data_IF_991594563838
#
_entry.id   IF_991594563838
#
_cell.length_a   1.000
_cell.length_b   1.000
_cell.length_c   1.000
_cell.angle_alpha   90.00
_cell.angle_beta   90.00
_cell.angle_gamma   90.00
#
_symmetry.space_group_name_H-M   'P 1'
#
loop_
_entity.id
_entity.type
_entity.pdbx_description
1 polymer ?
#
# COMPACT_ATOMS: atom_id res chain seq x y z
N UNK A 1 -15.99 -11.88 -4.14
CA UNK A 1 -16.34 -11.34 -3.22
C UNK A 1 -15.73 -10.75 -2.26
N UNK A 2 -14.44 -11.53 -1.50
CA UNK A 2 -13.68 -11.39 -0.37
C UNK A 2 -13.30 -10.01 -1.24
N UNK A 3 -12.35 -10.23 -1.96
CA UNK A 3 -11.49 -8.70 -2.61
C UNK A 3 -12.45 -7.80 -2.43
N UNK A 4 -13.71 -7.88 -2.68
CA UNK A 4 -14.25 -6.55 -2.53
C UNK A 4 -14.94 -6.11 -1.69
N UNK A 5 -14.76 -6.87 -0.66
CA UNK A 5 -15.30 -6.36 0.59
C UNK A 5 -13.77 -5.68 1.40
N UNK A 6 -12.77 -6.49 0.77
CA UNK A 6 -11.44 -6.18 1.62
C UNK A 6 -10.74 -4.84 0.77
N UNK A 7 -11.11 -4.46 -0.57
CA UNK A 7 -10.66 -3.64 -1.14
C UNK A 7 -11.58 -2.02 -0.82
N UNK A 8 -13.04 -2.42 -0.31
CA UNK A 8 -13.57 -1.58 0.12
C UNK A 8 -13.24 -1.00 1.55
N UNK A 9 -13.18 -1.99 2.35
CA UNK A 9 -12.48 -1.90 3.53
C UNK A 9 -11.08 -0.72 3.68
N UNK A 10 -10.40 -1.13 2.84
CA UNK A 10 -9.16 -0.80 2.55
C UNK A 10 -9.52 1.15 1.87
N UNK A 11 -10.54 0.94 0.98
CA UNK A 11 -10.93 2.03 0.87
C UNK A 11 -11.32 3.35 1.82
N UNK A 12 -12.30 2.45 2.51
CA UNK A 12 -12.81 3.52 3.66
C UNK A 12 -12.11 3.70 4.95
N UNK A 13 -10.98 2.88 5.17
CA UNK A 13 -9.68 3.66 5.73
C UNK A 13 -9.18 4.66 4.90
N UNK A 14 -8.93 4.46 4.06
CA UNK A 14 -8.04 5.60 2.93
C UNK A 14 -8.27 7.13 3.21
N UNK A 15 -9.89 7.04 2.04
CA UNK A 15 -10.59 8.55 2.09
C UNK A 15 -11.05 8.94 4.36
N UNK A 16 -10.90 7.95 4.80
CA UNK A 16 -11.21 9.05 6.14
C UNK A 16 -9.72 9.53 6.75
N UNK A 17 -8.74 8.60 6.15
CA UNK A 17 -7.44 9.59 6.21
C UNK A 17 -6.78 10.72 5.66
N UNK A 18 -7.57 10.85 4.46
CA UNK A 18 -7.21 11.74 3.47
C UNK A 18 -7.31 13.57 4.52
N UNK A 19 -6.59 13.36 3.99
CA UNK A 19 -6.35 15.59 4.33
C UNK A 19 -7.75 16.03 4.63
N UNK A 20 -8.29 17.04 5.06
CA UNK A 20 -9.54 17.51 4.84
C UNK A 20 -9.55 19.35 4.08
N UNK A 21 -8.09 19.09 3.94
CA UNK A 21 -7.32 20.86 3.58
C UNK A 21 -8.01 21.13 2.12
N UNK A 22 -7.83 21.92 1.81
CA UNK A 22 -7.96 22.80 0.28
C UNK A 22 -7.33 23.11 -0.65
N UNK A 23 -6.09 23.02 0.54
CA UNK A 23 -4.30 23.42 -0.55
C UNK A 23 -4.10 22.45 -1.72
N UNK A 24 -4.21 21.26 -1.53
CA UNK A 24 -4.73 20.50 -2.78
C UNK A 24 -5.43 21.16 -4.08
N UNK A 25 -6.74 21.53 -3.79
CA UNK A 25 -7.42 21.56 -4.92
C UNK A 25 -7.15 23.31 -5.21
N UNK A 26 -6.76 24.08 -4.08
CA UNK A 26 -6.32 25.50 -4.21
C UNK A 26 -4.61 25.67 -5.40
N UNK A 27 -4.81 24.54 -5.63
CA UNK A 27 -3.22 25.19 -5.87
C UNK A 27 -3.15 24.20 -7.63
N UNK A 28 -4.11 22.78 -7.89
CA UNK A 28 -3.74 22.53 -8.93
C UNK A 28 -5.45 22.17 -10.00
N UNK A 29 -6.56 23.11 -9.18
CA UNK A 29 -7.57 23.13 -10.00
C UNK A 29 -8.13 24.93 -10.61
N UNK A 30 -8.91 24.89 -11.14
CA UNK A 30 -9.28 26.22 -11.29
C UNK A 30 -10.26 26.48 -10.35
N UNK A 31 -10.52 28.05 -10.63
CA UNK A 31 -11.61 28.81 -9.59
C UNK A 31 -13.23 28.13 -9.86
N UNK A 32 -13.70 27.73 -10.53
CA UNK A 32 -14.89 26.93 -11.14
C UNK A 32 -14.85 25.56 -10.29
N UNK A 33 -14.06 24.60 -10.44
CA UNK A 33 -14.08 23.57 -9.92
C UNK A 33 -14.00 23.72 -8.58
N UNK A 34 -13.12 24.50 -7.72
CA UNK A 34 -13.19 25.08 -6.33
C UNK A 34 -14.60 25.43 -5.67
N UNK A 35 -15.28 26.03 -6.41
CA UNK A 35 -16.34 26.78 -5.79
C UNK A 35 -17.41 25.89 -6.06
N UNK A 36 -17.62 24.81 -6.94
CA UNK A 36 -18.08 23.69 -6.78
C UNK A 36 -17.79 22.27 -5.60
N UNK A 37 -16.44 22.18 -5.55
CA UNK A 37 -16.41 21.73 -4.25
C UNK A 37 -16.64 22.40 -3.10
N UNK A 38 -16.29 23.55 -2.95
CA UNK A 38 -16.90 24.05 -1.60
C UNK A 38 -18.50 24.07 -1.70
N UNK A 39 -19.39 24.15 -2.19
CA UNK A 39 -20.82 23.96 -2.38
C UNK A 39 -21.14 22.43 -2.30
N UNK A 40 -20.31 21.09 -2.24
CA UNK A 40 -20.70 19.97 -2.17
C UNK A 40 -20.28 19.58 -0.57
N UNK A 41 -19.81 20.95 0.40
CA UNK A 41 -19.35 20.48 1.58
C UNK A 41 -17.80 20.06 1.45
N UNK A 42 -16.97 19.92 0.70
CA UNK A 42 -15.93 19.45 1.12
C UNK A 42 -14.93 20.51 1.39
N UNK A 43 -13.99 20.85 2.19
CA UNK A 43 -12.96 21.63 2.92
C UNK A 43 -13.93 23.16 3.55
N UNK A 44 -13.98 22.07 5.29
CA UNK A 44 -14.34 22.80 6.21
C UNK A 44 -13.54 24.08 6.58
N UNK A 45 -13.73 25.06 6.59
CA UNK A 45 -12.85 26.26 6.99
C UNK A 45 -13.77 26.72 8.27
N UNK A 46 -12.54 26.58 9.72
CA UNK A 46 -13.09 26.92 10.72
C UNK A 46 -12.79 28.28 11.15
N UNK A 47 -13.89 29.43 11.64
CA UNK A 47 -13.20 30.56 12.29
C UNK A 47 -12.29 30.32 13.27
N UNK A 48 -10.93 31.12 13.32
CA UNK A 48 -10.19 31.41 14.61
C UNK A 48 -10.23 31.99 15.08
N UNK A 49 -9.49 32.31 16.10
CA UNK A 49 -9.57 33.48 17.16
C UNK A 49 -8.79 34.57 16.33
N UNK A 50 -9.50 35.59 16.03
CA UNK A 50 -8.89 37.03 15.09
C UNK A 50 -10.03 36.82 14.07
N UNK A 51 -10.99 35.88 13.60
CA UNK A 51 -11.25 36.07 12.34
C UNK A 51 -11.20 36.00 11.26
N UNK A 52 -10.37 35.09 11.43
CA UNK A 52 -9.52 34.49 9.59
C UNK A 52 -10.18 33.12 9.69
N UNK A 53 -10.27 32.67 8.15
CA UNK A 53 -11.19 31.10 7.84
C UNK A 53 -9.76 30.54 8.11
N UNK A 54 -9.84 29.76 8.82
CA UNK A 54 -8.34 28.70 8.27
C UNK A 54 -8.65 27.25 8.14
N UNK A 55 -8.10 26.39 7.14
CA UNK A 55 -8.48 25.01 6.88
C UNK A 55 -8.13 24.78 7.80
N UNK A 56 -9.08 23.51 8.14
CA UNK A 56 -9.27 22.83 9.64
C UNK A 56 -8.90 21.16 9.32
N UNK A 57 -7.81 20.96 9.90
CA UNK A 57 -7.52 19.15 9.72
C UNK A 57 -7.88 18.40 10.99
N UNK A 58 -8.63 17.61 11.51
CA UNK A 58 -9.46 17.31 12.52
C UNK A 58 -8.30 16.19 12.79
N UNK A 59 -7.95 15.40 11.68
CA UNK A 59 -6.82 14.41 12.56
C UNK A 59 -5.58 14.75 12.30
N UNK A 60 -5.31 15.53 11.48
CA UNK A 60 -3.66 16.28 11.50
C UNK A 60 -3.31 17.10 12.02
N UNK A 61 -3.80 17.96 12.62
CA UNK A 61 -3.63 19.60 13.21
C UNK A 61 -3.15 20.50 12.28
N UNK A 62 -2.48 20.86 12.95
CA UNK A 62 -1.34 22.24 11.84
C UNK A 62 -0.66 21.42 10.77
N UNK A 63 0.60 20.74 12.47
CA UNK A 63 1.65 19.94 11.90
C UNK A 63 1.93 18.41 11.44
N UNK A 64 0.43 18.11 10.82
CA UNK A 64 0.66 16.92 10.21
C UNK A 64 0.96 15.43 11.23
N UNK A 65 1.46 14.68 10.81
CA UNK A 65 2.28 13.67 11.51
C UNK A 65 3.95 13.89 11.28
N UNK A 66 4.49 13.44 12.38
CA UNK A 66 5.98 13.61 12.23
C UNK A 66 6.74 13.30 11.70
N UNK A 67 6.18 12.18 10.90
CA UNK A 67 6.52 11.07 9.63
C UNK A 67 5.69 10.56 8.90
N UNK A 68 5.88 10.09 7.27
CA UNK A 68 4.79 9.03 6.92
C UNK A 68 4.85 7.89 7.51
N UNK A 69 3.25 7.85 7.69
CA UNK A 69 2.14 7.15 8.31
C UNK A 69 1.92 5.45 6.62
N UNK A 70 2.25 4.52 6.61
CA UNK A 70 1.74 3.42 5.98
C UNK A 70 0.85 2.22 6.74
N UNK A 71 0.04 2.26 5.60
CA UNK A 71 -1.25 0.74 5.93
C UNK A 71 -1.28 0.60 5.23
N UNK A 72 -1.63 -0.94 4.85
CA UNK A 72 -1.59 -2.20 4.28
C UNK A 72 -2.80 -2.99 5.21
N UNK A 73 -3.31 -3.93 4.15
CA UNK A 73 -4.49 -4.95 4.60
C UNK A 73 -4.26 -6.27 3.96
N UNK A 74 -3.57 -7.14 4.20
CA UNK A 74 -3.58 -8.08 4.04
C UNK A 74 -4.89 -9.61 3.76
N UNK A 75 -4.79 -10.45 3.09
CA UNK A 75 -5.59 -11.24 3.03
C UNK A 75 -5.01 -12.59 3.60
N UNK A 76 -4.90 -12.98 4.74
CA UNK A 76 -4.38 -15.01 5.00
C UNK A 76 -5.72 -15.46 3.62
N UNK A 77 -4.25 -16.44 3.38
CA UNK A 77 -2.85 -16.69 3.74
C UNK A 77 -1.63 -16.04 2.76
N UNK A 78 -2.32 -15.43 1.90
CA UNK A 78 -1.40 -14.04 1.19
C UNK A 78 -1.06 -13.40 2.81
N UNK A 79 0.56 -12.39 1.95
CA UNK A 79 1.35 -11.87 2.67
C UNK A 79 1.95 -11.02 1.82
N UNK A 80 1.20 -10.77 0.75
CA UNK A 80 1.89 -9.93 -0.51
C UNK A 80 2.23 -8.46 -0.08
N UNK A 81 1.61 -8.15 0.54
CA UNK A 81 1.36 -6.54 0.71
C UNK A 81 2.83 -5.97 2.10
N UNK A 82 2.89 -7.03 2.84
CA UNK A 82 4.11 -7.15 3.93
C UNK A 82 3.54 -6.34 5.32
N UNK A 83 2.59 -7.30 5.92
CA UNK A 83 1.52 -6.68 6.54
C UNK A 83 1.43 -6.23 7.86
N UNK A 84 2.96 -6.85 8.79
CA UNK A 84 3.75 -6.47 9.73
C UNK A 84 3.51 -4.79 10.27
N UNK A 85 2.58 -4.09 9.15
CA UNK A 85 2.46 -2.73 9.35
C UNK A 85 1.28 -1.99 9.37
N UNK A 86 -0.21 -3.20 9.44
CA UNK A 86 -1.06 -2.54 9.67
C UNK A 86 -2.74 -3.14 9.86
N UNK A 87 -3.26 -4.02 9.06
CA UNK A 87 -4.35 -4.77 9.14
C UNK A 87 -4.00 -6.25 8.42
N UNK A 88 -4.90 -7.43 9.49
CA UNK A 88 -4.78 -8.65 8.78
C UNK A 88 -6.31 -9.19 8.96
N UNK A 89 -6.81 -9.20 7.34
CA UNK A 89 -7.83 -9.54 7.00
C UNK A 89 -8.46 -11.10 7.97
N UNK A 90 -9.79 -10.91 8.77
CA UNK A 90 -10.39 -12.15 9.19
C UNK A 90 -11.49 -12.55 8.37
N UNK A 91 -11.15 -13.82 7.97
CA UNK A 91 -12.08 -14.89 7.08
C UNK A 91 -12.61 -16.00 7.64
N UNK A 92 -14.40 -15.75 7.25
CA UNK A 92 -15.23 -16.72 8.18
C UNK A 92 -14.87 -18.24 6.85
N UNK A 93 -15.50 -18.88 7.41
CA UNK A 93 -15.54 -20.00 6.69
C UNK A 93 -16.17 -20.32 5.25
N UNK A 94 -17.55 -18.86 4.62
CA UNK A 94 -18.16 -18.83 3.82
C UNK A 94 -17.22 -17.96 3.31
N UNK A 95 -16.07 -17.47 3.25
CA UNK A 95 -15.08 -16.91 2.19
C UNK A 95 -15.88 -15.36 2.47
N UNK A 96 -16.28 -14.93 3.61
CA UNK A 96 -16.19 -13.53 3.71
C UNK A 96 -15.52 -12.75 4.65
N UNK A 97 -15.28 -11.44 4.89
CA UNK A 97 -14.82 -10.61 5.78
C UNK A 97 -15.50 -10.72 6.80
N UNK A 98 -14.99 -11.30 8.33
CA UNK A 98 -15.62 -10.49 9.66
C UNK A 98 -15.16 -9.22 10.32
N UNK A 99 -13.87 -9.01 10.10
CA UNK A 99 -12.93 -8.26 10.61
C UNK A 99 -11.67 -8.09 10.43
N UNK A 100 -10.65 -7.26 11.02
CA UNK A 100 -9.26 -7.22 10.91
C UNK A 100 -8.53 -7.88 12.43
N UNK A 101 -7.55 -8.38 12.47
CA UNK A 101 -6.22 -8.29 13.43
C UNK A 101 -5.63 -6.83 12.67
N UNK A 102 -5.55 -6.17 14.25
CA UNK A 102 -4.53 -4.72 13.97
C UNK A 102 -3.29 -5.12 14.40
N UNK A 103 -2.53 -4.97 13.42
CA UNK A 103 -0.86 -4.55 13.53
C UNK A 103 -0.45 -3.42 13.33
N UNK A 104 0.48 -2.83 14.30
CA UNK A 104 1.43 -1.47 14.76
C UNK A 104 2.46 -1.67 14.31
N UNK A 105 3.33 -0.94 14.03
CA UNK A 105 5.41 -0.52 14.21
C UNK A 105 5.42 -1.18 13.37
N UNK A 106 5.47 -1.62 11.87
CA UNK A 106 6.63 -2.67 10.98
C UNK A 106 7.03 -0.55 10.99
N UNK A 107 8.42 -1.68 10.08
CA UNK A 107 9.33 -0.59 9.62
C UNK A 107 11.33 -0.75 8.84
N UNK A 108 10.79 -0.85 7.96
CA UNK A 108 12.43 -0.77 7.72
C UNK A 108 13.66 0.47 7.16
N UNK A 109 13.30 1.52 7.71
CA UNK A 109 14.51 2.43 7.45
C UNK A 109 15.75 2.23 8.52
N UNK A 110 16.24 2.28 7.71
CA UNK A 110 17.81 2.34 8.47
C UNK A 110 18.97 3.34 8.08
N UNK A 111 19.76 3.30 9.01
CA UNK A 111 20.83 4.57 8.20
C UNK A 111 22.35 4.06 8.81
N UNK A 112 23.06 3.38 7.61
CA UNK A 112 24.31 2.88 7.92
C UNK A 112 24.89 3.34 8.92
N UNK A 113 25.37 2.53 9.71
CA UNK A 113 26.35 3.29 10.96
C UNK A 113 25.49 3.90 12.09
N UNK A 114 24.28 3.82 12.30
CA UNK A 114 23.50 4.22 13.33
C UNK A 114 22.54 3.41 13.87
N UNK A 115 23.49 2.86 15.30
CA UNK A 115 22.93 2.28 15.71
C UNK A 115 21.47 1.95 16.19
N UNK A 116 21.14 3.41 16.63
CA UNK A 116 19.73 3.87 16.88
C UNK A 116 18.15 3.89 16.08
N UNK A 117 19.06 3.80 14.52
CA UNK A 117 17.78 2.68 13.43
C UNK A 117 18.39 1.34 13.09
N UNK A 118 16.83 0.92 13.29
CA UNK A 118 17.00 -0.52 12.88
C UNK A 118 15.58 -1.06 12.51
N UNK A 119 15.62 -2.07 11.75
CA UNK A 119 14.36 -2.58 11.12
C UNK A 119 13.61 -3.23 12.42
N UNK A 120 12.57 -3.11 12.35
CA UNK A 120 11.30 -3.13 13.35
C UNK A 120 9.82 -4.34 12.19
N UNK A 121 9.74 -5.31 13.04
CA UNK A 121 8.46 -6.18 13.03
C UNK A 121 7.36 -5.43 13.18
N UNK A 122 6.15 -5.42 12.98
CA UNK A 122 4.99 -4.88 13.63
C UNK A 122 4.59 -5.72 14.35
N UNK A 123 3.80 -5.34 15.85
CA UNK A 123 3.16 -6.43 16.74
C UNK A 123 1.44 -6.16 16.34
N UNK A 124 0.80 -7.57 16.55
CA UNK A 124 -0.38 -7.39 16.56
C UNK A 124 -0.78 -6.98 17.83
N UNK A 125 -1.73 -6.17 18.24
CA UNK A 125 -2.52 -5.37 19.63
C UNK A 125 -3.82 -5.80 19.86
N UNK A 126 -4.70 -6.41 18.72
CA UNK A 126 -6.10 -7.04 18.82
C UNK A 126 -6.59 -7.03 17.66
N UNK A 127 -8.10 -7.08 17.90
CA UNK A 127 -9.12 -7.45 17.21
C UNK A 127 -9.88 -6.42 16.72
N UNK A 128 -10.39 -5.73 15.71
CA UNK A 128 -11.57 -4.89 15.63
C UNK A 128 -12.46 -5.31 14.38
N UNK A 129 -13.55 -4.94 14.43
CA UNK A 129 -14.91 -5.05 13.39
C UNK A 129 -14.73 -4.33 11.57
N UNK A 130 -15.41 -4.18 10.90
CA UNK A 130 -14.96 -4.00 9.43
C UNK A 130 -15.33 -2.36 10.04
N UNK A 131 -16.45 -1.91 10.84
CA UNK A 131 -17.06 -0.70 10.77
C UNK A 131 -16.06 -0.02 11.98
N UNK A 132 -15.83 -0.97 12.74
CA UNK A 132 -14.38 -0.13 13.86
C UNK A 132 -13.13 0.58 13.32
N UNK A 133 -12.85 -0.36 11.95
CA UNK A 133 -11.29 -0.21 11.20
C UNK A 133 -10.59 1.16 11.04
N UNK A 134 -11.69 2.39 10.39
CA UNK A 134 -11.67 3.38 10.01
C UNK A 134 -11.18 3.94 11.39
N UNK A 135 -12.23 3.75 12.21
CA UNK A 135 -11.69 4.71 13.58
C UNK A 135 -10.15 4.11 14.40
N UNK A 136 -9.95 2.75 14.32
CA UNK A 136 -9.06 2.98 14.93
C UNK A 136 -7.30 2.99 14.17
N UNK A 137 -7.79 3.09 12.65
CA UNK A 137 -6.90 3.67 11.76
C UNK A 137 -6.33 4.88 12.12
N UNK A 138 -7.71 6.02 12.54
CA UNK A 138 -7.32 7.62 13.17
C UNK A 138 -6.97 7.63 14.38
N UNK A 139 -7.28 6.41 15.37
CA UNK A 139 -6.35 6.40 16.59
C UNK A 139 -5.25 6.41 16.99
N UNK A 140 -4.55 5.26 15.89
CA UNK A 140 -3.66 4.98 15.79
C UNK A 140 -2.73 6.06 15.38
N UNK A 141 -3.24 6.57 14.37
CA UNK A 141 -2.51 8.02 13.92
C UNK A 141 -2.32 9.11 14.63
N UNK A 142 -3.37 9.64 15.34
CA UNK A 142 -3.40 10.53 16.63
C UNK A 142 -2.83 9.92 17.40
N UNK A 143 -2.63 9.04 18.43
CA UNK A 143 -1.15 8.70 18.62
C UNK A 143 -0.07 8.73 18.86
N UNK A 144 0.42 8.41 17.35
CA UNK A 144 1.57 8.95 16.92
C UNK A 144 1.47 10.46 16.14
N UNK A 145 0.62 10.95 16.11
CA UNK A 145 0.49 12.33 15.91
C UNK A 145 1.10 13.00 17.23
N UNK A 146 0.65 12.31 18.34
CA UNK A 146 0.36 13.69 19.95
C UNK A 146 1.93 12.85 20.11
N UNK A 147 2.14 11.44 20.16
CA UNK A 147 3.53 11.10 20.89
C UNK A 147 4.78 11.04 19.60
N UNK A 148 4.87 11.02 18.73
CA UNK A 148 5.44 11.01 17.84
C UNK A 148 6.64 12.32 17.92
N UNK A 149 8.14 11.59 17.94
CA UNK A 149 9.29 12.33 17.75
C UNK A 149 9.46 13.46 16.86
N UNK A 150 8.78 14.85 17.04
CA UNK A 150 8.81 16.04 15.64
C UNK A 150 10.74 16.57 16.29
N UNK A 151 11.36 16.43 17.14
CA UNK A 151 12.69 17.02 17.03
C UNK A 151 13.77 16.62 16.13
N UNK A 152 13.64 15.02 15.96
CA UNK A 152 14.32 14.31 15.16
C UNK A 152 14.11 13.65 14.15
N UNK A 153 13.61 13.97 13.13
CA UNK A 153 12.87 12.69 12.32
C UNK A 153 13.31 11.22 11.66
N UNK A 154 14.42 10.92 12.40
CA UNK A 154 15.39 9.94 12.12
C UNK A 154 14.39 9.14 12.88
N UNK A 155 14.15 9.26 13.97
CA UNK A 155 13.31 8.59 15.43
C UNK A 155 11.87 9.01 15.40
N UNK A 156 11.44 9.90 14.17
CA UNK A 156 9.79 10.03 14.10
C UNK A 156 8.87 9.00 13.56
N UNK A 157 9.28 8.03 13.34
CA UNK A 157 8.21 7.01 12.91
C UNK A 157 7.57 6.17 13.83
N UNK A 158 6.67 5.57 14.02
CA UNK A 158 5.51 4.59 14.47
C UNK A 158 6.44 3.42 15.39
N UNK A 159 7.36 2.89 14.57
CA UNK A 159 8.44 2.35 15.12
C UNK A 159 9.01 3.03 16.57
N UNK A 160 9.50 3.35 16.53
CA UNK A 160 10.58 4.43 17.72
C UNK A 160 9.44 5.24 18.76
N UNK A 161 8.46 5.48 18.35
CA UNK A 161 7.53 5.64 19.23
C UNK A 161 7.09 4.71 20.38
N UNK A 162 6.58 3.67 19.59
CA UNK A 162 6.44 2.39 20.47
C UNK A 162 7.32 1.75 21.20
N UNK A 163 8.46 1.75 20.59
CA UNK A 163 9.78 1.34 21.55
C UNK A 163 10.35 2.07 22.86
N UNK A 164 9.95 3.53 22.62
CA UNK A 164 9.99 4.59 23.52
C UNK A 164 8.65 4.36 24.93
N UNK A 165 7.36 4.33 24.01
CA UNK A 165 6.23 4.42 25.37
C UNK A 165 5.78 2.49 25.38
N UNK A 166 6.89 1.41 25.31
CA UNK A 166 6.16 0.38 25.40
C UNK A 166 5.10 -0.10 24.59
N UNK A 167 4.60 -1.17 24.14
CA UNK A 167 3.34 -1.55 23.50
C UNK A 167 2.24 -1.94 24.10
N UNK A 168 2.48 -1.87 25.73
CA UNK A 168 0.89 -2.00 26.22
C UNK A 168 0.61 -0.65 26.42
N UNK A 169 1.64 0.30 26.97
CA UNK A 169 0.53 1.45 26.72
C UNK A 169 0.16 2.25 25.41
N UNK A 170 0.95 2.09 24.92
CA UNK A 170 0.64 2.72 23.34
C UNK A 170 -0.51 1.99 22.90
N UNK A 171 -1.24 0.75 23.19
CA UNK A 171 -2.43 0.02 23.09
C UNK A 171 -3.18 1.13 24.26
N UNK A 172 -3.06 1.25 25.37
CA UNK A 172 -4.07 2.31 26.19
C UNK A 172 -4.31 3.02 25.60
N UNK A 173 -3.29 3.52 25.34
CA UNK A 173 -3.01 5.68 24.57
C UNK A 173 -4.47 4.99 23.35
N UNK A 174 -4.33 4.22 22.20
CA UNK A 174 -4.95 4.13 21.16
C UNK A 174 -6.76 3.69 21.69
N UNK A 175 -6.75 2.92 22.73
CA UNK A 175 -8.02 2.21 23.18
C UNK A 175 -8.70 3.75 23.90
N UNK A 176 -8.20 4.19 24.70
CA UNK A 176 -8.45 5.65 25.41
C UNK A 176 -9.13 6.56 24.19
N UNK A 177 -8.02 6.62 23.07
CA UNK A 177 -8.50 7.92 22.03
C UNK A 177 -10.42 7.02 21.18
N UNK A 178 -9.91 5.77 20.92
CA UNK A 178 -11.29 5.03 20.71
C UNK A 178 -12.53 5.21 21.74
N UNK A 179 -12.44 5.20 22.98
CA UNK A 179 -13.43 4.99 23.88
C UNK A 179 -14.23 3.48 23.76
N UNK A 180 -13.21 2.34 23.52
CA UNK A 180 -13.01 0.98 23.97
C UNK A 180 -12.10 0.18 23.23
N UNK A 181 -12.20 -1.01 24.16
CA UNK A 181 -10.74 -1.57 23.79
C UNK A 181 -10.93 -2.64 22.77
N UNK A 182 -9.85 -3.25 22.37
CA UNK A 182 -9.78 -3.98 21.21
C UNK A 182 -9.55 -5.26 21.69
N UNK A 183 -10.46 -6.37 20.82
CA UNK A 183 -11.23 -7.87 21.46
C UNK A 183 -9.45 -7.88 21.32
N UNK A 184 -9.17 -9.20 21.58
CA UNK A 184 -8.37 -10.42 21.74
C UNK A 184 -7.78 -10.46 19.72
N UNK A 185 -6.50 -10.88 19.68
CA UNK A 185 -6.60 -11.28 18.22
C UNK A 185 -7.16 -12.61 18.20
N UNK A 186 -7.50 -12.88 17.28
CA UNK A 186 -7.97 -14.17 16.40
C UNK A 186 -7.01 -15.06 15.57
N UNK A 187 -7.25 -16.04 15.40
CA UNK A 187 -6.29 -16.81 14.63
C UNK A 187 -6.06 -16.52 13.57
N UNK A 188 -4.72 -16.76 12.53
CA UNK A 188 -4.29 -16.76 11.29
C UNK A 188 -3.60 -17.48 10.94
N UNK A 189 -3.58 -17.63 9.74
CA UNK A 189 -1.90 -18.18 9.08
C UNK A 189 -1.77 -17.61 7.51
N UNK A 190 -0.71 -17.13 7.22
CA UNK A 190 0.26 -17.25 5.93
C UNK A 190 0.81 -18.82 5.53
N UNK A 191 0.02 -18.51 4.54
CA UNK A 191 0.71 -19.95 3.44
C UNK A 191 0.15 -19.59 1.94
N UNK A 192 0.87 -20.54 1.16
CA UNK A 192 0.88 -19.62 -0.17
C UNK A 192 -0.08 -20.48 -1.08
N UNK A 193 -1.15 -21.08 -0.71
CA UNK A 193 -1.74 -21.83 -1.75
C UNK A 193 -3.36 -21.47 -1.76
N UNK A 194 -3.87 -21.09 -3.14
CA UNK A 194 -5.29 -20.72 -3.05
C UNK A 194 -5.81 -21.02 -4.48
N UNK A 195 -7.35 -21.13 -4.37
CA UNK A 195 -7.78 -21.37 -5.50
C UNK A 195 -8.85 -19.99 -5.42
N UNK A 196 -9.21 -19.72 -6.96
CA UNK A 196 -9.87 -18.63 -7.11
C UNK A 196 -11.43 -18.71 -7.43
N UNK A 197 -12.69 -18.24 -7.75
CA UNK A 197 -13.74 -18.93 -7.70
C UNK A 197 -15.19 -18.33 -8.64
N UNK A 198 -14.37 -16.99 -9.33
CA UNK A 198 -15.62 -16.06 -10.25
C UNK A 198 -16.17 -16.23 -11.53
N UNK A 199 -15.44 -17.57 -12.52
CA UNK A 199 -15.47 -18.22 -13.43
C UNK A 199 -14.47 -16.44 -14.35
N UNK A 200 -14.21 -15.73 -13.99
CA UNK A 200 -13.51 -14.50 -14.89
C UNK A 200 -12.10 -14.94 -14.80
N UNK A 201 -11.48 -13.91 -16.12
CA UNK A 201 -10.02 -14.60 -15.69
C UNK A 201 -8.93 -13.38 -15.61
N UNK A 202 -7.95 -13.47 -14.93
CA UNK A 202 -7.16 -12.55 -14.28
C UNK A 202 -5.79 -12.83 -15.01
N UNK A 203 -5.25 -11.93 -15.49
CA UNK A 203 -3.88 -12.00 -16.20
C UNK A 203 -3.16 -11.90 -15.60
N UNK A 204 -1.41 -12.20 -14.48
CA UNK A 204 -0.34 -11.21 -14.07
C UNK A 204 0.34 -11.36 -14.92
N UNK A 205 0.73 -9.88 -15.30
CA UNK A 205 1.92 -9.39 -16.25
C UNK A 205 3.16 -9.62 -15.33
N UNK A 206 4.21 -10.00 -15.39
CA UNK A 206 5.64 -9.79 -15.17
C UNK A 206 6.41 -8.33 -15.85
N UNK A 207 6.90 -7.15 -14.59
CA UNK A 207 7.25 -6.48 -15.14
C UNK A 207 8.17 -6.16 -14.07
N UNK A 208 9.86 -5.96 -15.01
CA UNK A 208 10.92 -5.99 -14.73
C UNK A 208 11.09 -4.69 -13.33
N UNK A 209 11.38 -4.47 -12.30
CA UNK A 209 11.12 -3.47 -11.64
C UNK A 209 9.74 -2.72 -11.70
N UNK A 210 8.87 -2.99 -12.07
CA UNK A 210 7.74 -2.45 -12.46
C UNK A 210 8.06 -1.28 -13.41
N UNK A 211 8.79 -1.12 -14.45
CA UNK A 211 9.21 -0.25 -15.08
C UNK A 211 8.10 -0.22 -16.61
N UNK A 212 7.40 0.36 -17.03
CA UNK A 212 6.14 0.93 -18.07
C UNK A 212 6.80 1.69 -18.78
N UNK A 213 7.95 0.52 -19.53
CA UNK A 213 8.17 1.53 -21.51
C UNK A 213 8.70 0.90 -22.49
N UNK A 214 8.75 1.50 -23.58
CA UNK A 214 9.24 0.84 -24.70
C UNK A 214 9.82 0.83 -24.91
N UNK A 215 10.51 -0.49 -25.14
CA UNK A 215 11.68 -1.31 -25.39
C UNK A 215 12.16 -1.43 -27.37
N UNK A 216 13.14 -2.04 -27.65
CA UNK A 216 13.91 -2.73 -28.69
C UNK A 216 13.19 -3.90 -28.67
N UNK A 217 13.11 -4.41 -29.78
CA UNK A 217 12.58 -5.95 -29.74
C UNK A 217 11.14 -6.67 -29.22
N UNK A 218 10.38 -5.96 -29.44
CA UNK A 218 8.99 -5.99 -29.51
C UNK A 218 8.67 -5.93 -28.30
N UNK A 219 9.10 -5.24 -27.30
CA UNK A 219 8.83 -5.22 -25.82
C UNK A 219 8.04 -3.71 -25.64
N UNK A 220 7.02 -3.38 -26.64
CA UNK A 220 6.31 -1.98 -26.25
C UNK A 220 5.61 -1.52 -24.88
N UNK A 221 5.78 -1.96 -24.10
CA UNK A 221 4.59 -2.49 -22.94
C UNK A 221 4.00 -1.81 -22.78
N UNK A 222 4.45 -0.06 -22.73
CA UNK A 222 3.54 1.02 -22.40
C UNK A 222 2.61 1.27 -23.99
N UNK A 223 2.83 1.21 -24.81
CA UNK A 223 2.16 1.48 -25.58
C UNK A 223 0.73 -0.25 -25.94
N UNK A 224 1.62 -1.24 -25.51
CA UNK A 224 0.72 -2.75 -25.38
C UNK A 224 -0.62 -2.54 -24.18
N UNK A 225 -0.35 -1.36 -23.24
CA UNK A 225 -0.96 -1.53 -22.25
C UNK A 225 -2.17 -0.20 -22.45
N UNK A 226 -1.75 0.87 -23.41
CA UNK A 226 -2.19 1.90 -23.77
C UNK A 226 -3.63 1.11 -24.65
N UNK A 227 -3.13 0.19 -25.30
CA UNK A 227 -4.38 -0.45 -26.40
C UNK A 227 -5.02 -1.39 -25.53
N UNK A 228 -4.61 -2.05 -24.78
CA UNK A 228 -5.30 -2.68 -23.65
C UNK A 228 -6.31 -1.70 -22.83
N UNK A 229 -6.60 -0.71 -22.59
CA UNK A 229 -6.87 0.03 -21.64
C UNK A 229 -8.32 0.74 -23.00
N UNK A 230 -7.98 0.60 -24.20
CA UNK A 230 -9.20 1.14 -25.31
C UNK A 230 -9.98 -0.32 -25.10
N UNK A 231 -9.83 -1.05 -24.87
CA UNK A 231 -10.75 -2.26 -25.44
C UNK A 231 -11.46 -3.31 -24.02
N UNK A 232 -10.33 -3.04 -22.94
CA UNK A 232 -10.31 -3.78 -21.64
C UNK A 232 -11.89 -3.09 -20.99
N UNK A 233 -12.38 -3.75 -20.27
CA UNK A 233 -13.40 -2.61 -19.35
C UNK A 233 -13.39 -2.94 -17.70
N UNK A 234 -12.38 -3.92 -17.35
CA UNK A 234 -11.85 -4.54 -16.25
C UNK A 234 -10.94 -3.41 -15.70
N UNK A 235 -10.76 -3.57 -14.34
CA UNK A 235 -9.19 -2.73 -13.77
C UNK A 235 -8.03 -3.18 -14.08
N UNK A 236 -7.43 -2.39 -14.16
CA UNK A 236 -5.88 -2.86 -14.06
C UNK A 236 -5.51 -2.52 -12.29
N UNK A 237 -4.93 -3.75 -12.23
CA UNK A 237 -4.44 -3.64 -10.45
C UNK A 237 -3.29 -3.29 -10.57
N UNK A 238 -2.62 -2.94 -9.75
CA UNK A 238 -1.16 -2.57 -9.53
C UNK A 238 -0.60 -3.26 -7.98
N UNK A 239 0.49 -4.21 -8.20
CA UNK A 239 0.56 -5.19 -6.83
C UNK A 239 1.93 -4.49 -5.93
N UNK A 240 1.79 -4.74 -4.95
CA UNK A 240 3.15 -4.59 -4.37
C UNK A 240 4.10 -5.11 -4.76
N UNK A 241 4.41 -6.32 -5.25
CA UNK A 241 5.49 -7.13 -5.84
C UNK A 241 6.07 -5.84 -7.42
N UNK A 242 5.51 -5.12 -7.87
CA UNK A 242 5.70 -3.61 -8.84
C UNK A 242 5.35 -4.34 -9.96
N UNK A 243 4.45 -5.44 -10.07
CA UNK A 243 3.69 -6.17 -11.25
C UNK A 243 1.92 -5.53 -11.13
N UNK A 244 2.01 -5.83 -12.69
CA UNK A 244 0.39 -5.60 -13.43
C UNK A 244 -0.51 -6.71 -13.25
N UNK A 245 -1.62 -6.47 -12.95
CA UNK A 245 -2.49 -7.78 -13.02
C UNK A 245 -3.92 -6.98 -13.81
N UNK A 246 -4.22 -7.50 -14.96
CA UNK A 246 -4.91 -7.50 -15.64
C UNK A 246 -6.07 -7.68 -15.14
N UNK A 247 -7.07 -7.35 -14.77
CA UNK A 247 -8.26 -8.42 -13.90
C UNK A 247 -9.81 -8.22 -14.31
N UNK A 248 -10.69 -9.03 -13.96
CA UNK A 248 -12.30 -8.97 -15.01
C UNK A 248 -12.19 -9.35 -16.08
N UNK A 249 -11.41 -10.15 -16.60
CA UNK A 249 -11.64 -10.34 -18.34
C UNK A 249 -12.41 -11.32 -18.46
N UNK A 250 -13.74 -10.99 -19.36
CA UNK A 250 -14.69 -11.71 -20.17
C UNK A 250 -14.00 -12.81 -20.67
N UNK A 251 -14.69 -13.87 -20.69
CA UNK A 251 -14.26 -15.25 -21.96
C UNK A 251 -14.16 -14.82 -23.32
N UNK A 252 -14.92 -13.76 -23.54
CA UNK A 252 -15.09 -13.59 -24.83
C UNK A 252 -13.92 -12.62 -25.37
N UNK A 253 -13.08 -12.04 -24.74
CA UNK A 253 -12.21 -10.99 -24.68
C UNK A 253 -10.37 -11.63 -24.44
N UNK A 254 -10.64 -12.81 -24.12
CA UNK A 254 -9.61 -13.31 -24.27
C UNK A 254 -8.12 -13.66 -25.01
N UNK A 255 -9.20 -13.90 -25.98
CA UNK A 255 -8.17 -14.32 -27.28
C UNK A 255 -7.64 -12.66 -28.12
N UNK A 256 -8.20 -11.97 -28.17
CA UNK A 256 -8.12 -10.56 -28.45
C UNK A 256 -6.99 -9.97 -27.43
N UNK A 257 -6.85 -10.08 -26.07
CA UNK A 257 -5.89 -9.75 -25.03
C UNK A 257 -4.60 -10.59 -25.30
N UNK A 258 -4.68 -11.54 -25.48
CA UNK A 258 -3.40 -12.32 -25.66
C UNK A 258 -2.74 -12.02 -26.94
N UNK A 259 -3.96 -11.80 -27.63
CA UNK A 259 -3.19 -11.42 -29.07
C UNK A 259 -2.43 -9.81 -28.90
N UNK A 260 -3.45 -8.93 -28.44
CA UNK A 260 -2.59 -7.67 -27.44
C UNK A 260 -1.39 -8.25 -27.16
N UNK A 261 -1.27 -8.67 -26.20
CA UNK A 261 -0.02 -9.56 -25.29
C UNK A 261 1.25 -9.78 -26.24
N UNK A 262 1.06 -10.98 -26.89
CA UNK A 262 1.84 -11.34 -27.67
C UNK A 262 2.49 -10.19 -28.65
N UNK A 263 1.71 -9.61 -29.06
CA UNK A 263 2.25 -8.81 -30.33
C UNK A 263 3.30 -7.92 -29.70
N UNK A 264 3.14 -7.39 -28.18
CA UNK A 264 3.89 -6.52 -27.77
C UNK A 264 4.87 -6.92 -26.31
N UNK A 265 5.08 -8.25 -26.22
CA UNK A 265 6.13 -9.06 -25.44
C UNK A 265 5.63 -9.12 -23.84
N UNK A 266 3.88 -9.28 -23.97
CA UNK A 266 4.05 -9.05 -22.63
C UNK A 266 3.45 -10.64 -21.63
N UNK A 267 3.60 -11.41 -22.96
CA UNK A 267 3.13 -12.86 -22.64
C UNK A 267 3.91 -13.74 -22.46
N UNK A 268 5.57 -13.21 -21.98
CA UNK A 268 6.14 -14.43 -21.16
C UNK A 268 5.90 -14.68 -20.02
N UNK A 269 5.69 -15.50 -19.50
CA UNK A 269 5.22 -16.48 -18.09
C UNK A 269 6.79 -17.16 -17.96
N UNK A 270 7.61 -17.75 -18.74
CA UNK A 270 8.69 -18.11 -18.38
C UNK A 270 9.87 -17.40 -17.79
N UNK A 271 9.83 -16.95 -16.61
CA UNK A 271 10.33 -16.67 -15.51
C UNK A 271 10.74 -17.38 -14.17
N UNK A 272 12.23 -17.39 -14.00
CA UNK A 272 12.54 -18.45 -12.81
C UNK A 272 11.86 -18.04 -11.15
N UNK A 273 11.69 -18.67 -10.24
CA UNK A 273 11.46 -18.34 -9.49
C UNK A 273 12.23 -17.72 -8.57
N UNK A 274 13.50 -17.01 -8.79
CA UNK A 274 14.05 -16.27 -8.14
C UNK A 274 13.86 -14.79 -8.50
N UNK A 275 13.55 -14.42 -9.98
CA UNK A 275 13.32 -13.36 -11.01
C UNK A 275 12.08 -12.80 -10.45
N UNK A 276 11.16 -13.90 -10.20
CA UNK A 276 9.53 -13.49 -9.70
C UNK A 276 9.94 -12.95 -8.36
N UNK A 277 10.42 -13.43 -7.51
CA UNK A 277 10.67 -13.03 -6.40
C UNK A 277 12.06 -12.16 -5.94
N UNK A 278 12.26 -11.46 -6.90
CA UNK A 278 13.27 -10.15 -6.75
C UNK A 278 11.98 -8.88 -7.16
N UNK A 279 13.17 -7.73 -6.73
CA UNK A 279 12.77 -6.37 -6.81
C UNK A 279 13.56 -5.38 -6.27
N UNK A 280 13.66 -4.27 -7.12
CA UNK A 280 14.52 -2.84 -6.84
C UNK A 280 13.76 -2.21 -6.20
N UNK A 281 14.70 -1.26 -5.94
CA UNK A 281 13.92 0.36 -5.83
C UNK A 281 14.52 1.09 -6.92
N UNK A 282 14.31 2.41 -7.15
CA UNK A 282 14.68 3.37 -8.76
C UNK A 282 15.89 3.61 -8.34
N UNK A 283 16.63 3.93 -7.25
CA UNK A 283 18.00 4.01 -7.25
C UNK A 283 18.33 5.12 -7.91
N UNK A 284 19.15 5.38 -8.60
CA UNK A 284 20.13 6.30 -9.71
C UNK A 284 19.24 5.78 -11.15
N UNK A 285 18.44 7.23 -11.79
CA UNK A 285 19.35 8.40 -11.52
C UNK A 285 18.47 9.83 -10.59
N UNK A 286 17.28 9.71 -10.87
CA UNK A 286 16.42 10.55 -9.82
C UNK A 286 16.33 10.73 -8.32
N UNK A 287 16.29 9.52 -7.62
CA UNK A 287 16.44 9.30 -6.16
C UNK A 287 17.85 9.97 -5.81
N UNK A 288 17.05 11.49 -5.09
CA UNK A 288 18.12 12.37 -4.75
C UNK A 288 18.82 11.67 -3.31
N UNK A 289 18.61 10.12 -2.87
CA UNK A 289 19.22 9.51 -1.97
C UNK A 289 20.13 8.29 -2.15
N UNK A 290 19.91 8.16 -3.46
CA UNK A 290 20.61 6.57 -4.04
C UNK A 290 21.99 6.64 -3.22
N UNK A 291 22.91 5.62 -2.93
CA UNK A 291 24.26 5.31 -2.76
C UNK A 291 24.54 4.76 -3.91
N UNK A 292 23.88 3.90 -4.17
CA UNK A 292 24.36 2.70 -5.28
C UNK A 292 23.28 2.33 -6.40
N UNK A 293 23.09 1.29 -7.36
CA UNK A 293 22.57 0.77 -8.45
C UNK A 293 21.53 0.18 -8.35
N UNK A 294 20.72 -0.06 -8.08
CA UNK A 294 19.40 -1.02 -7.99
C UNK A 294 18.46 -1.31 -8.97
N UNK A 295 17.88 -0.87 -9.26
CA UNK A 295 16.75 -1.11 -10.46
C UNK A 295 17.27 -1.37 -11.62
N UNK A 296 18.43 -0.32 -12.18
CA UNK A 296 19.53 -0.59 -13.48
C UNK A 296 20.39 -2.50 -13.40
N UNK A 297 20.64 -2.47 -12.33
CA UNK A 297 21.43 -3.24 -11.60
C UNK A 297 20.90 -4.47 -11.81
N UNK A 298 19.99 -4.94 -10.98
CA UNK A 298 19.30 -6.11 -10.62
C UNK A 298 18.94 -6.95 -12.01
N UNK A 299 18.44 -6.70 -13.36
CA UNK A 299 18.31 -7.65 -14.25
C UNK A 299 19.51 -8.01 -14.44
N UNK A 300 21.06 -7.93 -14.43
CA UNK A 300 22.10 -7.84 -14.79
C UNK A 300 22.68 -9.33 -13.68
N UNK A 301 22.47 -8.98 -12.15
CA UNK A 301 22.70 -9.27 -11.24
C UNK A 301 22.12 -10.93 -11.07
N UNK A 302 20.58 -10.86 -11.25
CA UNK A 302 19.38 -11.48 -11.72
C UNK A 302 20.26 -13.05 -12.64
N UNK A 303 20.49 -12.21 -13.87
CA UNK A 303 20.68 -12.94 -14.95
C UNK A 303 22.06 -13.92 -14.49
N UNK A 304 23.22 -13.44 -13.49
CA UNK A 304 24.37 -13.69 -13.10
C UNK A 304 23.64 -15.33 -11.77
N UNK A 305 23.16 -14.57 -11.12
CA UNK A 305 22.83 -15.92 -10.38
C UNK A 305 21.90 -16.85 -10.45
N UNK A 306 21.29 -16.62 -11.78
CA UNK A 306 20.75 -17.59 -12.62
C UNK A 306 21.27 -19.06 -12.95
N UNK A 307 23.03 -17.86 -13.70
CA UNK A 307 23.75 -19.40 -14.17
C UNK A 307 24.52 -20.03 -12.92
N UNK A 308 24.72 -19.21 -11.74
CA UNK A 308 25.32 -19.84 -10.59
C UNK A 308 24.57 -20.90 -10.32
N UNK A 309 23.50 -20.92 -10.12
CA UNK A 309 22.46 -21.83 -9.63
C UNK A 309 22.23 -22.95 -10.59
N UNK A 310 21.90 -22.93 -11.65
CA UNK A 310 21.91 -23.87 -13.08
C UNK A 310 22.83 -24.33 -13.15
N UNK A 311 24.09 -23.97 -12.91
CA UNK A 311 25.53 -24.58 -13.30
C UNK A 311 25.67 -26.15 -11.75
N UNK A 312 24.55 -25.58 -10.97
CA UNK A 312 25.08 -26.64 -9.59
C UNK A 312 24.04 -27.61 -9.58
N UNK A 313 23.43 -27.83 -10.99
CA UNK A 313 22.86 -29.26 -11.72
C UNK A 313 22.70 -30.02 -11.98
#
# INVERSE_FOLDING_TARGET
KLHRQVHEFSKQVSEHLISRTMAYHEIWLDGDDINALKESGKGKMQLVAGGALQDFEPSYGEFYLPRKFKIAVAVPPTNDVDVFTSYIAIVNAQGELEGSNVSVSGGMGVINANKETYPRLGNVIGFCTIEQGRHVAEAVVKVQRDNGNCADHKNARLKHTIDWMGLDTFKAEVEQVLGFQLQPAWPYTFDRWHVGEDGRHHFMMYIENGTVQDEANCRDFKTCLREIAKTHKGPFRTTTNQHLMLSDIPSGDVQQIKALLAKYGLDNLNHTGLRLSSSACVAFSICGLAMAESERCLPLLIDEVEKICECCV
#
